data_IF_279454996172
#
_entry.id   IF_279454996172
#
_cell.length_a   1.000
_cell.length_b   1.000
_cell.length_c   1.000
_cell.angle_alpha   90.00
_cell.angle_beta   90.00
_cell.angle_gamma   90.00
#
_symmetry.space_group_name_H-M   'P 1'
#
loop_
_entity.id
_entity.type
_entity.pdbx_description
1 polymer ?
#
# COMPACT_ATOMS: atom_id res chain seq x y z
N UNK A 1 64.35 -5.80 -36.49
CA UNK A 1 63.38 -4.27 -37.06
C UNK A 1 62.14 -4.67 -35.90
N UNK A 2 61.24 -3.74 -35.42
CA UNK A 2 60.89 -3.50 -34.21
C UNK A 2 59.15 -4.29 -34.20
N UNK A 3 58.63 -4.91 -33.48
CA UNK A 3 57.79 -5.44 -32.51
C UNK A 3 56.22 -4.94 -33.19
N UNK A 4 55.27 -5.29 -33.20
CA UNK A 4 53.61 -5.15 -32.74
C UNK A 4 52.84 -6.17 -32.26
N UNK A 5 52.62 -6.76 -31.19
CA UNK A 5 52.09 -7.62 -30.71
C UNK A 5 50.63 -6.63 -30.13
N UNK A 6 49.60 -6.68 -31.18
CA UNK A 6 48.40 -6.26 -30.47
C UNK A 6 47.89 -6.70 -29.70
N UNK A 7 47.80 -6.58 -28.73
CA UNK A 7 46.55 -6.85 -27.45
C UNK A 7 45.13 -6.09 -27.53
N UNK A 8 44.36 -7.22 -27.92
CA UNK A 8 43.34 -6.35 -27.87
C UNK A 8 42.36 -6.58 -26.18
N UNK A 9 42.72 -5.15 -25.75
CA UNK A 9 42.26 -5.17 -24.50
C UNK A 9 40.89 -5.15 -24.70
N UNK A 10 40.26 -6.31 -23.87
CA UNK A 10 38.64 -6.26 -23.19
C UNK A 10 38.27 -4.69 -22.37
N UNK A 11 36.79 -4.54 -22.74
CA UNK A 11 36.31 -3.73 -22.40
C UNK A 11 34.88 -3.83 -21.94
N UNK A 12 34.95 -4.09 -20.98
CA UNK A 12 33.46 -4.84 -20.33
C UNK A 12 32.81 -3.46 -19.98
N UNK A 13 31.97 -3.13 -21.11
CA UNK A 13 30.75 -2.46 -20.63
C UNK A 13 29.71 -2.66 -18.92
N UNK A 14 30.26 -1.86 -17.90
CA UNK A 14 29.52 -2.07 -16.43
C UNK A 14 28.04 -1.24 -16.88
N UNK A 15 26.87 -2.55 -17.12
CA UNK A 15 25.48 -1.66 -17.43
C UNK A 15 24.99 -1.11 -16.18
N UNK A 16 25.54 0.01 -15.78
CA UNK A 16 24.36 0.86 -14.76
C UNK A 16 23.55 0.60 -14.91
N UNK A 17 22.47 -0.31 -14.09
CA UNK A 17 21.18 -0.39 -13.61
C UNK A 17 20.38 0.43 -13.14
N UNK A 18 20.37 1.69 -13.62
CA UNK A 18 19.58 2.78 -12.96
C UNK A 18 17.89 1.74 -12.68
N UNK A 19 17.88 1.93 -11.10
CA UNK A 19 16.02 1.41 -11.02
C UNK A 19 15.69 3.02 -11.60
N UNK A 20 14.31 2.27 -12.26
CA UNK A 20 12.99 3.45 -12.99
C UNK A 20 12.51 3.98 -11.90
N UNK A 21 12.29 5.14 -12.07
CA UNK A 21 11.42 5.51 -11.02
C UNK A 21 10.39 4.60 -10.91
N UNK A 22 9.76 4.54 -9.78
CA UNK A 22 8.20 3.96 -9.52
C UNK A 22 7.31 4.73 -9.93
N UNK A 23 6.35 4.59 -10.75
CA UNK A 23 5.10 5.07 -10.83
C UNK A 23 3.93 4.67 -10.18
N UNK A 24 2.81 5.55 -10.27
CA UNK A 24 1.69 5.01 -9.06
C UNK A 24 1.17 4.34 -10.25
N UNK A 25 0.88 3.31 -9.48
CA UNK A 25 -0.23 2.07 -10.29
C UNK A 25 -1.16 1.44 -9.30
N UNK A 26 -2.19 0.73 -9.38
CA UNK A 26 -2.91 -0.11 -8.32
C UNK A 26 -2.28 -1.13 -7.56
N UNK A 27 -1.35 -1.90 -7.66
CA UNK A 27 -0.91 -2.79 -7.36
C UNK A 27 0.14 -1.64 -5.81
N UNK A 28 0.68 -0.72 -5.89
CA UNK A 28 1.70 -0.24 -5.30
C UNK A 28 0.55 0.99 -3.94
N UNK A 29 -1.08 1.44 -5.02
CA UNK A 29 -1.77 1.24 -4.58
C UNK A 29 -2.35 0.20 -3.12
N UNK A 30 -2.78 -0.68 -3.38
CA UNK A 30 -3.24 -1.71 -2.37
C UNK A 30 -1.73 -1.98 -1.50
N UNK A 31 -1.00 -2.23 -1.91
CA UNK A 31 0.84 -2.15 -1.05
C UNK A 31 0.63 -1.28 0.00
N UNK A 32 0.17 -0.17 -0.39
CA UNK A 32 0.18 0.80 0.62
C UNK A 32 -0.70 0.72 1.69
N UNK A 33 -2.22 0.88 1.11
CA UNK A 33 -2.96 0.46 2.17
C UNK A 33 -2.97 -0.68 3.22
N UNK A 34 -2.44 -1.61 2.36
CA UNK A 34 -2.05 -2.49 3.54
C UNK A 34 -1.44 -2.22 4.69
N UNK A 35 -0.05 -1.62 4.24
CA UNK A 35 1.21 -1.36 4.82
C UNK A 35 0.16 0.06 6.05
N UNK A 36 -0.19 0.68 5.79
CA UNK A 36 -1.35 1.71 6.89
C UNK A 36 -1.56 0.73 8.01
N UNK A 37 -2.54 -0.16 7.32
CA UNK A 37 -3.34 -0.99 8.41
C UNK A 37 -2.05 -1.70 9.42
N UNK A 38 -0.94 -2.19 8.70
CA UNK A 38 0.16 -3.01 9.36
C UNK A 38 0.77 -2.30 10.31
N UNK A 39 1.16 -0.92 9.76
CA UNK A 39 1.79 0.22 10.80
C UNK A 39 1.22 0.44 12.23
N UNK A 40 -0.38 -0.33 12.00
CA UNK A 40 -0.89 -0.01 13.63
C UNK A 40 -0.40 -0.90 14.63
N UNK A 41 -0.30 -0.03 15.81
CA UNK A 41 0.69 -1.00 17.26
C UNK A 41 -0.77 -1.98 17.30
N UNK A 42 -0.35 -2.98 17.46
CA UNK A 42 -1.01 -4.36 18.16
C UNK A 42 -1.51 -5.02 16.92
N UNK A 43 -1.08 -4.79 15.63
CA UNK A 43 -1.51 -5.56 14.72
C UNK A 43 -0.46 -6.88 14.21
N UNK A 44 -0.79 -8.03 14.45
CA UNK A 44 0.09 -8.95 14.35
C UNK A 44 -0.51 -10.54 13.56
N UNK A 45 0.47 -11.19 13.33
CA UNK A 45 -0.36 -12.47 12.56
C UNK A 45 -0.87 -12.50 11.39
N UNK A 46 -0.26 -11.21 10.40
CA UNK A 46 -0.60 -10.57 9.32
C UNK A 46 -0.31 -11.87 7.92
N UNK A 47 -1.83 -11.97 7.46
CA UNK A 47 -1.67 -12.69 6.26
C UNK A 47 -2.40 -12.45 5.00
N UNK A 48 -1.50 -12.32 4.01
CA UNK A 48 -2.10 -11.75 2.19
C UNK A 48 -2.56 -12.65 1.41
N UNK A 49 -3.33 -12.77 0.87
CA UNK A 49 -3.84 -12.92 -0.40
C UNK A 49 -4.62 -12.40 -1.75
N UNK A 50 -3.62 -11.82 -2.12
CA UNK A 50 -4.25 -10.66 -3.54
C UNK A 50 -4.74 -9.67 -2.48
N UNK A 51 -6.33 -9.73 -2.98
CA UNK A 51 -7.12 -8.59 -1.93
C UNK A 51 -7.62 -8.88 -0.92
N UNK A 52 -7.68 -9.87 -0.29
CA UNK A 52 -7.65 -9.99 1.16
C UNK A 52 -6.06 -9.92 1.96
N UNK A 53 -6.74 -9.58 3.16
CA UNK A 53 -5.85 -9.24 4.51
C UNK A 53 -6.59 -10.07 5.55
N UNK A 54 -6.10 -10.64 6.36
CA UNK A 54 -6.03 -11.49 7.43
C UNK A 54 -5.26 -11.01 8.42
N UNK A 55 -5.75 -11.07 10.01
CA UNK A 55 -4.79 -10.25 10.53
C UNK A 55 -5.36 -10.31 12.24
N UNK A 56 -4.64 -10.42 13.18
CA UNK A 56 -4.90 -10.24 14.35
C UNK A 56 -4.79 -8.36 15.16
N UNK A 57 -5.76 -7.57 15.42
CA UNK A 57 -5.13 -6.37 16.15
C UNK A 57 -6.61 -6.15 17.15
N UNK A 58 -6.22 -4.35 17.12
CA UNK A 58 -7.14 -3.80 18.13
C UNK A 58 -8.14 -3.97 17.98
N UNK A 59 -9.61 -3.73 18.96
CA UNK A 59 -11.12 -3.92 18.54
C UNK A 59 -11.74 -2.60 19.06
N UNK A 60 -11.00 -1.52 19.35
CA UNK A 60 -11.26 -0.16 20.52
C UNK A 60 -11.96 -0.29 21.50
N UNK A 61 -12.14 -1.76 22.08
CA UNK A 61 -12.61 -1.61 23.57
C UNK A 61 -11.32 -2.35 24.68
N UNK A 62 -9.99 -2.27 23.95
CA UNK A 62 -9.12 -2.22 24.94
C UNK A 62 -8.76 -3.58 24.26
N UNK A 63 -9.45 -4.42 23.46
CA UNK A 63 -8.94 -6.26 22.96
C UNK A 63 -8.25 -5.87 21.74
N UNK A 64 -8.63 -7.45 21.75
CA UNK A 64 -7.86 -7.27 19.98
C UNK A 64 -8.78 -8.48 19.45
N UNK A 65 -9.07 -8.33 17.72
CA UNK A 65 -10.13 -9.15 17.66
C UNK A 65 -9.40 -10.15 16.31
N UNK A 66 -10.25 -11.02 15.34
CA UNK A 66 -9.51 -11.34 14.11
C UNK A 66 -10.20 -10.61 13.32
N UNK A 67 -9.73 -9.74 12.54
CA UNK A 67 -9.63 -9.22 11.02
C UNK A 67 -9.59 -9.51 9.77
N UNK A 68 -10.51 -9.51 8.87
CA UNK A 68 -10.47 -9.49 7.65
C UNK A 68 -10.67 -8.70 6.99
N UNK A 69 -10.35 -8.07 6.06
CA UNK A 69 -10.00 -6.71 5.04
C UNK A 69 -9.98 -7.02 3.50
N UNK A 70 -11.33 -6.98 2.83
CA UNK A 70 -11.50 -7.17 1.23
C UNK A 70 -11.09 -5.84 0.98
N UNK A 71 -10.22 -5.50 -0.18
CA UNK A 71 -10.10 -5.03 -1.01
C UNK A 71 -11.23 -5.03 -2.44
N UNK A 72 -12.03 -4.19 -2.54
CA UNK A 72 -13.24 -4.27 -3.29
C UNK A 72 -12.67 -3.92 -4.67
N UNK A 73 -12.08 -2.40 -4.60
CA UNK A 73 -11.61 -1.97 -5.66
C UNK A 73 -10.55 -1.07 -5.27
N UNK A 74 -9.75 -0.72 -6.37
CA UNK A 74 -8.52 -0.07 -6.26
C UNK A 74 -8.21 0.92 -7.47
N UNK A 75 -8.31 1.99 -7.40
CA UNK A 75 -8.22 2.88 -8.87
C UNK A 75 -7.73 4.18 -8.41
N UNK A 76 -6.89 4.50 -9.70
CA UNK A 76 -6.20 5.54 -9.93
C UNK A 76 -7.15 6.56 -10.87
N UNK A 77 -7.05 7.88 -9.99
CA UNK A 77 -8.08 9.14 -11.14
C UNK A 77 -6.75 10.36 -10.81
N UNK A 78 -7.36 11.36 -11.67
CA UNK A 78 -6.95 12.67 -11.72
C UNK A 78 -7.30 12.97 -10.76
N UNK A 79 -6.26 13.86 -10.04
CA UNK A 79 -6.41 15.02 -8.76
C UNK A 79 -6.51 16.14 -9.22
N UNK A 80 -6.14 16.89 -7.99
CA UNK A 80 -6.38 18.88 -8.56
C UNK A 80 -4.82 18.83 -8.77
N UNK A 81 -5.05 19.80 -9.70
CA UNK A 81 -3.46 20.23 -10.24
C UNK A 81 -2.45 19.15 -10.93
N UNK A 82 -2.81 18.21 -11.35
CA UNK A 82 -1.89 16.78 -12.08
C UNK A 82 -1.47 15.98 -10.83
N UNK A 83 -2.06 16.16 -9.99
CA UNK A 83 -1.64 14.92 -8.70
C UNK A 83 -2.66 13.51 -9.42
N UNK A 84 -1.89 12.22 -8.81
CA UNK A 84 -2.73 11.07 -9.13
C UNK A 84 -3.44 10.66 -7.93
N UNK A 85 -4.70 10.54 -7.97
CA UNK A 85 -5.36 10.15 -6.79
C UNK A 85 -5.69 8.78 -6.83
N UNK A 86 -5.26 8.13 -5.70
CA UNK A 86 -5.87 6.60 -5.50
C UNK A 86 -7.19 6.36 -4.78
N UNK A 87 -7.86 5.67 -5.02
CA UNK A 87 -9.12 5.45 -4.29
C UNK A 87 -9.70 4.09 -4.04
N UNK A 88 -9.77 3.89 -3.04
CA UNK A 88 -9.80 2.15 -2.45
C UNK A 88 -11.54 2.12 -1.51
N UNK A 89 -11.89 1.25 -1.99
CA UNK A 89 -13.13 0.37 -1.53
C UNK A 89 -13.06 -0.63 -0.54
N UNK A 90 -12.86 -0.82 0.36
CA UNK A 90 -13.09 -2.00 0.99
C UNK A 90 -14.11 -2.57 2.14
N UNK A 91 -14.52 -4.39 2.24
CA UNK A 91 -15.13 -4.69 3.21
C UNK A 91 -14.64 -4.89 4.63
N UNK A 92 -14.69 -4.78 5.44
CA UNK A 92 -13.96 -4.81 7.01
C UNK A 92 -14.83 -5.98 7.73
N UNK A 93 -14.37 -6.96 8.13
CA UNK A 93 -14.86 -8.22 9.07
C UNK A 93 -14.28 -8.19 10.73
N UNK A 94 -14.72 -8.31 11.31
CA UNK A 94 -14.13 -8.47 12.91
C UNK A 94 -15.49 -9.73 13.04
N UNK A 95 -14.31 -10.82 13.97
CA UNK A 95 -14.42 -12.07 14.45
C UNK A 95 -15.33 -12.54 13.51
N UNK A 96 -15.06 -12.47 11.38
CA UNK A 96 -16.27 -13.14 11.34
C UNK A 96 -17.82 -12.36 10.23
N UNK A 97 -17.94 -11.21 11.36
CA UNK A 97 -19.41 -10.33 10.62
C UNK A 97 -18.64 -9.22 10.80
N UNK A 98 -19.22 -8.82 9.41
CA UNK A 98 -19.44 -7.47 8.54
C UNK A 98 -19.19 -6.19 9.41
N UNK A 99 -18.11 -5.51 9.47
CA UNK A 99 -18.75 -4.23 10.33
C UNK A 99 -19.23 -3.11 9.10
N UNK A 100 -20.38 -2.75 9.28
CA UNK A 100 -21.35 -1.85 8.48
C UNK A 100 -21.08 -0.39 8.82
N UNK A 101 -21.15 0.24 7.90
CA UNK A 101 -21.86 1.99 8.51
C UNK A 101 -22.69 2.00 9.38
N UNK A 102 -22.44 2.76 10.17
CA UNK A 102 -23.73 3.41 11.47
C UNK A 102 -24.21 4.40 10.81
N UNK A 103 -24.79 4.68 9.77
CA UNK A 103 -25.17 5.53 9.16
C UNK A 103 -24.01 6.58 8.44
N UNK A 104 -23.58 7.92 9.39
CA UNK A 104 -22.52 8.54 8.71
C UNK A 104 -21.27 8.37 9.43
N UNK A 105 -20.96 7.19 10.44
CA UNK A 105 -19.96 6.92 11.34
C UNK A 105 -19.78 5.17 10.55
N UNK A 106 -18.57 5.25 10.73
CA UNK A 106 -18.04 3.73 10.57
C UNK A 106 -17.78 3.08 11.55
N UNK A 107 -17.69 2.32 12.17
CA UNK A 107 -17.34 0.94 13.56
C UNK A 107 -16.18 0.45 12.86
N UNK A 108 -15.42 1.00 12.09
CA UNK A 108 -13.68 0.61 12.01
C UNK A 108 -13.38 1.07 13.23
N UNK A 109 -12.00 0.26 13.73
CA UNK A 109 -11.32 0.89 15.13
C UNK A 109 -10.83 2.30 14.54
N UNK A 110 -10.99 3.57 15.44
CA UNK A 110 -10.08 4.78 15.33
C UNK A 110 -8.75 4.59 15.32
N UNK A 111 -8.25 3.51 15.55
CA UNK A 111 -6.54 3.20 15.72
C UNK A 111 -6.62 3.27 14.15
N UNK A 112 -6.96 2.56 13.16
CA UNK A 112 -7.34 2.22 11.77
C UNK A 112 -7.82 3.23 10.72
N UNK A 113 -8.53 4.56 11.53
CA UNK A 113 -9.11 5.19 10.76
C UNK A 113 -8.32 6.49 11.14
N UNK A 114 -7.20 6.65 12.02
CA UNK A 114 -6.32 7.76 12.39
C UNK A 114 -5.14 7.43 11.41
N UNK A 115 -5.35 6.16 10.36
CA UNK A 115 -3.87 5.82 9.81
C UNK A 115 -4.15 6.30 7.94
N UNK A 116 -5.84 6.94 7.98
CA UNK A 116 -6.49 7.56 6.50
C UNK A 116 -6.74 6.31 5.94
N UNK A 117 -7.26 4.89 6.68
CA UNK A 117 -7.80 3.59 5.96
C UNK A 117 -9.32 3.43 6.25
N UNK A 118 -9.81 3.54 5.72
CA UNK A 118 -11.92 2.96 5.63
C UNK A 118 -12.35 2.22 5.06
N UNK A 119 -13.74 1.95 4.86
CA UNK A 119 -14.17 1.44 3.99
C UNK A 119 -14.09 1.92 2.41
N UNK A 120 -14.38 3.28 2.89
CA UNK A 120 -13.93 4.20 1.57
C UNK A 120 -13.03 5.29 1.48
N UNK A 121 -11.39 5.47 1.01
CA UNK A 121 -10.56 6.21 1.26
C UNK A 121 -9.59 6.25 0.00
N UNK A 122 -9.37 7.54 0.15
CA UNK A 122 -7.99 7.82 -1.08
C UNK A 122 -6.70 8.91 -0.08
N UNK A 123 -5.94 8.26 -1.54
CA UNK A 123 -4.52 9.21 -0.88
C UNK A 123 -3.93 9.84 -2.36
N UNK A 124 -2.98 10.24 -2.05
CA UNK A 124 -2.29 11.29 -2.98
C UNK A 124 -1.07 10.51 -2.92
N UNK A 125 -0.72 10.36 -4.59
CA UNK A 125 0.83 10.08 -4.93
C UNK A 125 1.55 11.20 -4.70
N UNK A 126 2.86 11.20 -4.07
CA UNK A 126 4.03 11.99 -4.20
C UNK A 126 5.19 11.52 -4.67
N UNK A 127 4.92 12.17 -6.01
CA UNK A 127 6.46 11.68 -7.01
C UNK A 127 7.77 12.22 -6.51
N UNK A 128 8.12 12.59 -5.51
CA UNK A 128 8.92 12.73 -4.67
C UNK A 128 9.88 11.89 -3.58
N UNK A 129 8.79 11.49 -2.96
CA UNK A 129 9.31 10.28 -2.41
C UNK A 129 8.66 8.76 -2.93
N UNK A 130 8.15 9.23 -4.10
CA UNK A 130 7.46 7.63 -4.69
C UNK A 130 6.62 6.91 -3.67
N UNK A 131 5.86 7.65 -3.08
CA UNK A 131 4.74 6.86 -1.58
C UNK A 131 3.23 8.24 -2.38
N UNK A 132 2.63 6.83 -1.46
CA UNK A 132 1.41 7.43 -1.17
C UNK A 132 1.10 8.11 -0.33
N UNK A 133 0.28 9.31 0.17
CA UNK A 133 0.06 9.98 1.25
C UNK A 133 -1.13 9.79 1.33
N UNK A 134 -1.86 9.09 3.03
CA UNK A 134 -3.03 8.57 3.04
C UNK A 134 -3.67 10.05 4.45
N UNK A 135 -5.08 10.37 4.20
CA UNK A 135 -5.26 11.17 5.36
C UNK A 135 -6.92 10.97 5.55
#
# INVERSE_FOLDING_TARGET
MIRRVWALTLGGLLAVAACAPVEPDEMNLRDSFVSQITAVDGVVDVARNGDELIFSGPDETGGTASWRVRIESALLQPGPGEETQGHIVSSWFRDGEEVVFLGTMSAIPRVYLDTGVAHECYAVWDPVTSTWGWT
#
